data_IF_605232287123
#
_entry.id   IF_605232287123
#
_cell.length_a   1.000
_cell.length_b   1.000
_cell.length_c   1.000
_cell.angle_alpha   90.00
_cell.angle_beta   90.00
_cell.angle_gamma   90.00
#
_symmetry.space_group_name_H-M   'P 1'
#
loop_
_entity.id
_entity.type
_entity.pdbx_description
1 polymer ?
#
# COMPACT_ATOMS: atom_id res chain seq x y z
N UNK A 1 -5.03 -4.94 27.90
CA UNK A 1 -3.56 -5.49 27.73
C UNK A 1 -3.21 -5.61 25.94
N UNK A 2 -4.25 -6.53 25.03
CA UNK A 2 -4.50 -6.00 23.56
C UNK A 2 -3.30 -4.86 22.86
N UNK A 3 -3.65 -3.95 23.30
CA UNK A 3 -2.88 -2.70 22.51
C UNK A 3 -1.63 -2.43 23.42
N UNK A 4 -1.31 -2.26 24.60
CA UNK A 4 0.26 -2.55 25.12
C UNK A 4 1.09 -3.47 24.27
N UNK A 5 0.13 -4.89 23.94
CA UNK A 5 0.85 -5.80 22.91
C UNK A 5 1.18 -5.56 21.82
N UNK A 6 0.35 -4.69 21.48
CA UNK A 6 0.09 -4.27 19.93
C UNK A 6 1.43 -3.21 20.06
N UNK A 7 1.04 -2.37 21.11
CA UNK A 7 2.54 -1.19 20.75
C UNK A 7 3.98 -1.70 20.90
N UNK A 8 4.20 -2.54 21.41
CA UNK A 8 4.68 -3.54 22.01
C UNK A 8 5.32 -4.19 20.59
N UNK A 9 4.85 -4.67 20.01
CA UNK A 9 4.79 -5.59 18.62
C UNK A 9 5.52 -4.55 17.64
N UNK A 10 4.84 -3.22 17.26
CA UNK A 10 5.20 -2.03 16.48
C UNK A 10 6.47 -1.73 16.93
N UNK A 11 6.56 -1.58 18.06
CA UNK A 11 7.98 -1.26 18.67
C UNK A 11 9.12 -2.07 18.19
N UNK A 12 9.08 -3.37 18.42
CA UNK A 12 9.73 -4.57 18.37
C UNK A 12 10.01 -4.37 16.69
N UNK A 13 9.25 -4.45 16.22
CA UNK A 13 8.91 -4.56 14.19
C UNK A 13 9.90 -3.12 14.01
N UNK A 14 9.63 -2.35 14.28
CA UNK A 14 10.19 -1.08 13.92
C UNK A 14 11.91 -1.18 14.00
N UNK A 15 12.34 -1.48 15.44
CA UNK A 15 13.56 -2.10 15.59
C UNK A 15 14.35 -3.26 14.66
N UNK A 16 13.29 -3.89 15.00
CA UNK A 16 13.99 -5.01 13.63
C UNK A 16 13.82 -4.59 12.50
N UNK A 17 13.53 -3.90 11.36
CA UNK A 17 13.36 -3.35 10.01
C UNK A 17 14.77 -2.41 10.00
N UNK A 18 14.70 -1.74 11.42
CA UNK A 18 16.03 -0.85 11.19
C UNK A 18 17.00 -1.66 11.21
N UNK A 19 16.99 -2.14 11.97
CA UNK A 19 18.35 -2.95 11.94
C UNK A 19 18.22 -3.74 10.68
N UNK A 20 17.68 -4.55 10.31
CA UNK A 20 17.49 -4.61 8.57
C UNK A 20 17.75 -3.97 7.88
N UNK A 21 17.69 -2.94 7.51
CA UNK A 21 18.31 -1.84 6.97
C UNK A 21 19.92 -1.04 7.14
N UNK A 22 20.24 -1.19 7.95
CA UNK A 22 21.65 -0.99 8.97
C UNK A 22 22.19 -2.25 7.84
N UNK A 23 21.85 -3.37 8.54
CA UNK A 23 22.43 -4.76 7.97
C UNK A 23 22.46 -5.16 6.49
N UNK A 24 21.32 -4.69 5.74
CA UNK A 24 21.43 -4.95 3.90
C UNK A 24 22.72 -4.62 3.91
N UNK A 25 23.00 -5.94 2.28
CA UNK A 25 24.35 -5.08 1.21
C UNK A 25 23.63 -4.41 0.41
N UNK A 26 22.27 -4.91 0.04
CA UNK A 26 21.76 -3.82 -1.68
C UNK A 26 20.91 -3.17 -0.93
N UNK A 27 20.93 -2.14 -1.96
CA UNK A 27 20.28 -1.03 -2.08
C UNK A 27 18.74 -0.86 -1.79
N UNK A 28 17.88 -1.63 -3.12
CA UNK A 28 16.71 -2.48 -2.80
C UNK A 28 16.31 -2.74 -1.37
N UNK A 29 16.70 -3.63 -1.06
CA UNK A 29 16.43 -3.83 0.63
C UNK A 29 17.10 -3.65 1.30
N UNK A 30 17.76 -2.42 1.48
CA UNK A 30 17.31 -1.68 2.67
C UNK A 30 16.80 -0.03 2.34
N UNK A 31 16.26 0.08 1.13
CA UNK A 31 15.09 1.06 1.29
C UNK A 31 13.87 0.31 1.74
N UNK A 32 13.37 -1.08 1.05
CA UNK A 32 12.36 -1.59 1.29
C UNK A 32 12.29 -1.20 3.03
N UNK A 33 13.24 -1.91 3.47
CA UNK A 33 13.32 -2.23 5.16
C UNK A 33 13.15 -0.72 5.87
N UNK A 34 13.83 0.37 5.35
CA UNK A 34 13.85 1.32 5.78
C UNK A 34 12.32 2.25 5.37
N UNK A 35 11.74 2.20 4.20
CA UNK A 35 10.13 2.16 3.95
C UNK A 35 9.46 1.88 5.43
N UNK A 36 9.50 0.49 6.07
CA UNK A 36 8.44 -0.28 6.99
C UNK A 36 8.98 -0.38 8.27
N UNK A 37 9.94 0.08 8.19
CA UNK A 37 10.74 0.99 9.54
C UNK A 37 10.04 2.45 9.50
N UNK A 38 9.66 3.15 9.13
CA UNK A 38 9.67 4.65 9.06
C UNK A 38 7.88 3.93 9.27
N UNK A 39 7.07 3.38 8.41
CA UNK A 39 6.23 2.80 8.27
C UNK A 39 5.53 2.28 10.01
N UNK A 40 5.84 1.15 10.62
CA UNK A 40 6.12 1.00 12.06
C UNK A 40 6.45 1.93 12.66
N UNK A 41 7.34 2.58 12.42
CA UNK A 41 7.03 3.94 13.56
C UNK A 41 6.10 5.23 13.94
N UNK A 42 5.99 5.07 12.74
CA UNK A 42 4.76 6.25 12.55
C UNK A 42 3.71 5.33 12.85
N UNK A 43 2.94 4.04 12.88
CA UNK A 43 1.90 3.28 13.28
C UNK A 43 2.30 3.46 14.96
N UNK A 44 3.57 2.91 15.47
CA UNK A 44 4.07 2.79 17.12
C UNK A 44 3.76 4.69 17.40
N UNK A 45 3.83 5.24 17.13
CA UNK A 45 3.69 6.81 17.41
C UNK A 45 2.49 7.16 17.44
N UNK A 46 2.26 6.99 17.04
CA UNK A 46 0.13 6.84 16.35
C UNK A 46 -0.39 6.01 17.55
N UNK A 47 -0.23 4.81 17.57
CA UNK A 47 -0.86 3.77 18.37
C UNK A 47 -0.19 4.62 20.16
N UNK A 48 0.54 4.87 20.36
CA UNK A 48 1.27 5.95 21.75
C UNK A 48 0.10 6.63 21.62
N UNK A 49 -0.06 7.83 20.76
CA UNK A 49 -0.80 8.73 21.25
C UNK A 49 -2.19 8.67 21.00
N UNK A 50 -2.35 7.59 20.44
CA UNK A 50 -4.40 7.04 21.10
C UNK A 50 -4.52 5.87 21.86
N UNK A 51 -3.20 5.99 22.78
CA UNK A 51 -3.64 4.98 23.89
C UNK A 51 -4.34 5.01 25.26
N UNK A 52 -4.08 6.72 25.48
CA UNK A 52 -4.89 6.94 26.40
C UNK A 52 -6.23 7.79 25.98
N UNK A 53 -7.07 7.53 24.92
CA UNK A 53 -8.40 8.12 24.43
C UNK A 53 -9.25 6.97 24.25
N UNK A 54 -9.07 5.97 24.93
CA UNK A 54 -10.01 4.94 24.94
C UNK A 54 -11.17 4.19 25.85
N UNK A 55 -11.38 5.42 26.89
CA UNK A 55 -12.29 5.19 27.84
C UNK A 55 -13.91 5.19 26.79
N UNK A 56 -14.27 5.95 26.06
CA UNK A 56 -15.15 5.73 25.27
C UNK A 56 -15.28 3.75 24.29
N UNK A 57 -14.87 3.34 24.52
CA UNK A 57 -15.11 1.70 24.18
C UNK A 57 -15.47 1.18 25.49
N UNK A 58 -15.26 1.03 26.35
CA UNK A 58 -15.57 0.37 27.95
C UNK A 58 -16.91 1.05 28.06
N UNK A 59 -17.74 2.12 27.77
CA UNK A 59 -19.19 2.56 27.97
C UNK A 59 -19.84 1.98 27.18
N UNK A 60 -19.87 1.66 25.49
CA UNK A 60 -20.21 1.62 24.62
C UNK A 60 -20.84 -0.07 24.44
N UNK A 61 -20.38 -1.00 24.63
CA UNK A 61 -19.73 -2.53 24.29
C UNK A 61 -19.49 -2.06 22.75
N UNK A 62 -19.65 -2.95 22.23
CA UNK A 62 -19.31 -4.34 20.75
C UNK A 62 -20.53 -3.33 20.31
N UNK A 63 -21.20 -2.04 19.60
CA UNK A 63 -22.53 -2.04 18.90
C UNK A 63 -22.31 -3.26 17.74
N UNK A 64 -23.09 -4.02 17.16
CA UNK A 64 -23.05 -4.71 15.87
C UNK A 64 -22.99 -3.93 14.48
N UNK A 65 -21.87 -3.82 14.34
CA UNK A 65 -21.59 -2.78 13.34
C UNK A 65 -22.77 -3.06 11.69
N UNK A 66 -23.86 -2.44 12.25
CA UNK A 66 -25.12 -2.45 11.57
C UNK A 66 -24.81 -1.77 10.04
N UNK A 67 -24.49 -2.08 9.10
CA UNK A 67 -24.18 -1.39 7.72
C UNK A 67 -23.48 -2.25 7.03
N UNK A 68 -23.42 -1.68 5.58
CA UNK A 68 -22.20 -1.86 4.33
C UNK A 68 -21.14 -0.94 4.81
N UNK A 69 -19.50 -1.76 4.99
CA UNK A 69 -18.14 -1.11 5.01
C UNK A 69 -17.63 -0.13 3.56
N UNK A 70 -18.65 0.81 3.26
CA UNK A 70 -18.56 1.62 2.29
C UNK A 70 -17.55 2.25 2.70
N UNK A 71 -16.97 2.98 3.91
CA UNK A 71 -15.70 3.74 3.68
C UNK A 71 -14.65 3.04 3.36
N UNK A 72 -14.40 1.90 3.22
CA UNK A 72 -13.41 1.17 2.94
C UNK A 72 -13.03 0.89 1.32
N UNK A 73 -14.61 1.00 0.70
CA UNK A 73 -14.80 1.01 -0.89
C UNK A 73 -14.50 2.51 -1.26
N UNK A 74 -15.16 3.52 -0.46
CA UNK A 74 -14.89 5.00 -0.81
C UNK A 74 -13.03 5.27 -1.05
N UNK A 75 -12.35 4.89 0.03
CA UNK A 75 -10.98 4.85 0.00
C UNK A 75 -10.32 4.08 -1.01
N UNK A 76 -10.92 3.08 -1.71
CA UNK A 76 -10.39 2.15 -2.69
C UNK A 76 -10.59 3.04 -3.81
N UNK A 77 -11.75 3.68 -4.03
CA UNK A 77 -12.08 3.97 -5.32
C UNK A 77 -11.11 5.25 -5.64
N UNK A 78 -10.77 6.03 -4.76
CA UNK A 78 -10.15 7.48 -4.17
C UNK A 78 -8.35 6.85 -4.79
N UNK A 79 -8.34 5.90 -4.39
CA UNK A 79 -6.97 5.48 -4.64
C UNK A 79 -7.15 4.69 -5.92
N UNK A 80 -7.68 4.18 -6.35
CA UNK A 80 -7.88 3.81 -7.66
C UNK A 80 -7.88 5.03 -8.99
N UNK A 81 -8.44 5.97 -8.78
CA UNK A 81 -8.56 6.95 -9.31
C UNK A 81 -7.16 7.49 -9.42
N UNK A 82 -6.69 8.03 -8.13
CA UNK A 82 -4.94 8.42 -7.76
C UNK A 82 -3.96 7.26 -8.55
N UNK A 83 -3.93 6.20 -8.30
CA UNK A 83 -3.19 5.33 -9.32
C UNK A 83 -3.29 5.31 -10.95
N UNK A 84 -4.95 5.26 -11.05
CA UNK A 84 -5.21 5.34 -12.67
C UNK A 84 -4.34 6.85 -13.32
N UNK A 85 -4.12 8.02 -12.70
CA UNK A 85 -3.87 9.10 -12.86
C UNK A 85 -1.76 8.94 -13.03
N UNK A 86 -1.36 7.96 -11.83
CA UNK A 86 0.28 8.50 -11.89
C UNK A 86 0.54 6.92 -13.19
N UNK A 87 -0.38 5.76 -13.04
CA UNK A 87 -0.06 4.75 -13.98
C UNK A 87 -0.17 5.06 -15.40
N UNK A 88 -1.21 6.53 -15.73
CA UNK A 88 -1.26 6.43 -17.43
C UNK A 88 -0.34 7.84 -17.49
N UNK A 89 0.32 8.50 -16.49
CA UNK A 89 1.03 9.68 -16.37
C UNK A 89 2.49 8.67 -17.03
N UNK A 90 2.75 7.88 -16.40
CA UNK A 90 4.51 6.89 -16.24
C UNK A 90 3.85 6.49 -17.99
N UNK A 91 3.07 6.04 -18.09
CA UNK A 91 2.63 5.53 -19.53
C UNK A 91 3.01 6.45 -20.97
N UNK A 92 2.24 7.65 -20.79
CA UNK A 92 2.40 8.97 -21.36
C UNK A 92 3.72 9.15 -21.47
N UNK A 93 4.77 9.11 -20.42
CA UNK A 93 5.94 9.32 -19.69
C UNK A 93 6.90 9.01 -20.77
N UNK A 94 6.54 7.27 -20.12
CA UNK A 94 7.44 6.17 -21.70
C UNK A 94 7.16 6.26 -22.73
N UNK A 95 5.99 6.90 -23.19
CA UNK A 95 5.86 6.84 -24.65
C UNK A 95 6.43 7.88 -25.53
N UNK A 96 6.92 9.22 -24.53
CA UNK A 96 7.30 10.19 -25.01
C UNK A 96 8.88 9.83 -25.01
N UNK A 97 9.57 8.79 -24.16
CA UNK A 97 10.94 8.44 -24.19
C UNK A 97 11.22 7.85 -25.39
N UNK A 98 10.42 7.06 -26.18
CA UNK A 98 10.26 6.52 -27.46
C UNK A 98 10.59 7.49 -28.17
N UNK A 99 9.53 8.43 -28.62
CA UNK A 99 9.99 9.27 -29.27
C UNK A 99 11.00 10.71 -29.27
N UNK A 100 11.24 10.43 -27.99
CA UNK A 100 12.89 11.50 -27.86
C UNK A 100 13.00 10.88 -26.87
N UNK A 101 14.52 9.86 -27.01
CA UNK A 101 15.07 9.38 -26.22
C UNK A 101 15.79 10.47 -25.02
N UNK A 102 16.56 11.18 -25.47
CA UNK A 102 17.08 12.51 -24.25
C UNK A 102 15.98 12.66 -23.57
N UNK A 103 14.66 11.83 -23.23
CA UNK A 103 14.28 11.88 -21.66
C UNK A 103 14.25 10.91 -20.92
N UNK A 104 15.01 9.85 -21.69
CA UNK A 104 15.57 9.12 -20.39
C UNK A 104 16.80 9.71 -19.54
N UNK A 105 17.29 10.86 -19.75
CA UNK A 105 18.51 11.54 -18.77
C UNK A 105 19.79 10.99 -18.32
N UNK A 106 19.89 9.79 -19.00
CA UNK A 106 21.02 8.83 -18.77
C UNK A 106 21.01 8.20 -17.25
N UNK A 107 20.02 8.29 -16.85
CA UNK A 107 20.23 8.32 -14.63
C UNK A 107 19.12 6.91 -15.09
N UNK A 108 19.73 5.90 -14.16
CA UNK A 108 19.36 4.51 -14.06
C UNK A 108 17.72 4.79 -13.82
N UNK A 109 17.32 5.51 -12.61
CA UNK A 109 15.63 5.44 -12.17
C UNK A 109 15.15 5.97 -13.64
N UNK A 110 15.48 6.58 -14.33
CA UNK A 110 14.45 7.42 -15.12
C UNK A 110 14.53 6.73 -16.59
N UNK A 111 15.19 5.84 -16.71
CA UNK A 111 15.36 4.86 -18.02
C UNK A 111 13.87 4.29 -18.77
N UNK A 112 13.45 3.83 -19.68
CA UNK A 112 12.81 3.18 -20.06
C UNK A 112 12.63 1.75 -19.86
N UNK A 113 13.81 1.38 -19.58
CA UNK A 113 13.60 -0.53 -19.04
C UNK A 113 13.04 -0.14 -17.16
N UNK A 114 13.16 0.76 -16.49
CA UNK A 114 12.79 0.69 -15.20
C UNK A 114 11.12 1.20 -15.14
N UNK A 115 11.17 2.31 -16.41
CA UNK A 115 9.61 3.16 -16.32
C UNK A 115 9.03 1.97 -16.98
N UNK A 116 9.12 1.08 -17.74
CA UNK A 116 8.36 0.21 -18.39
C UNK A 116 7.71 -0.25 -17.41
N UNK A 117 8.45 -1.24 -16.47
CA UNK A 117 8.02 -2.30 -15.56
C UNK A 117 6.43 -1.82 -14.65
N UNK A 118 7.50 -0.45 -14.13
CA UNK A 118 6.88 0.09 -13.40
C UNK A 118 5.16 0.87 -13.81
N UNK A 119 5.23 1.18 -14.95
CA UNK A 119 4.31 1.70 -15.46
C UNK A 119 3.38 0.70 -15.50
N UNK A 120 3.59 -0.67 -16.20
CA UNK A 120 2.61 -1.72 -16.18
C UNK A 120 2.03 -2.30 -14.98
N UNK A 121 2.78 -2.43 -13.94
CA UNK A 121 2.12 -2.38 -12.52
C UNK A 121 1.26 -1.60 -11.88
N UNK A 122 1.41 -0.62 -12.29
CA UNK A 122 0.43 0.53 -11.68
C UNK A 122 -0.90 0.86 -11.98
N UNK A 123 -0.77 0.53 -13.59
CA UNK A 123 -2.14 0.69 -14.25
C UNK A 123 -2.88 -0.76 -13.87
N UNK A 124 -1.84 -1.98 -14.04
CA UNK A 124 -2.72 -2.99 -13.78
C UNK A 124 -2.78 -3.81 -12.84
N UNK A 125 -1.61 -3.27 -11.49
CA UNK A 125 -1.98 -3.92 -10.13
C UNK A 125 -2.46 -2.94 -9.57
N UNK A 126 -2.12 -1.16 -9.17
CA UNK A 126 -2.25 -0.21 -8.54
C UNK A 126 -3.54 0.37 -9.23
N UNK A 127 -3.77 0.60 -10.48
CA UNK A 127 -5.37 0.74 -10.68
C UNK A 127 -5.91 0.15 -10.94
N UNK A 128 -5.85 -0.90 -11.51
CA UNK A 128 -6.94 -2.48 -12.08
C UNK A 128 -6.99 -2.77 -10.76
N UNK A 129 -6.42 -3.69 -10.03
CA UNK A 129 -6.39 -4.13 -8.78
C UNK A 129 -6.95 -3.49 -7.59
N UNK A 130 -6.84 -2.29 -7.51
CA UNK A 130 -7.64 -1.16 -6.34
C UNK A 130 -9.02 -1.26 -7.24
N UNK A 131 -9.61 -1.07 -8.17
CA UNK A 131 -10.74 -1.06 -9.00
C UNK A 131 -11.07 -2.57 -8.82
N UNK A 132 -10.81 -3.73 -9.03
CA UNK A 132 -11.25 -4.89 -8.49
C UNK A 132 -11.46 -5.47 -7.38
N UNK A 133 -10.68 -4.67 -5.93
CA UNK A 133 -11.08 -4.47 -5.05
C UNK A 133 -12.12 -3.81 -4.12
N UNK A 134 -12.52 -2.89 -4.45
CA UNK A 134 -13.29 -1.71 -4.29
C UNK A 134 -14.72 -2.31 -4.82
N UNK A 135 -15.11 -2.67 -6.29
CA UNK A 135 -15.85 -3.22 -6.73
C UNK A 135 -16.86 -4.70 -6.19
N UNK A 136 -15.55 -5.49 -6.00
CA UNK A 136 -15.78 -6.61 -5.10
C UNK A 136 -16.40 -6.71 -4.06
N UNK A 137 -16.40 -5.63 -3.00
CA UNK A 137 -16.02 -5.24 -1.27
C UNK A 137 -17.39 -4.79 -1.59
N UNK A 138 -17.76 -3.48 -2.94
CA UNK A 138 -19.23 -2.95 -3.11
C UNK A 138 -19.59 -4.17 -3.38
N UNK A 139 -20.13 -4.84 -4.74
CA UNK A 139 -20.94 -5.75 -4.87
C UNK A 139 -21.22 -6.91 -4.19
N UNK A 140 -20.36 -7.40 -3.61
CA UNK A 140 -20.77 -8.80 -2.62
C UNK A 140 -21.72 -8.43 -1.59
N UNK A 141 -21.38 -7.53 -1.06
CA UNK A 141 -22.30 -7.15 0.30
C UNK A 141 -23.42 -6.51 -0.35
N UNK A 142 -23.90 -6.15 -1.34
CA UNK A 142 -25.20 -5.61 -2.03
C UNK A 142 -25.85 -7.08 -2.59
N UNK A 143 -25.07 -8.11 -3.18
CA UNK A 143 -25.94 -9.12 -3.84
C UNK A 143 -26.25 -10.04 -3.18
N UNK A 144 -25.66 -9.84 -1.96
CA UNK A 144 -25.75 -11.23 -0.66
C UNK A 144 -26.34 -10.58 0.52
N UNK A 145 -26.30 -9.62 0.47
CA UNK A 145 -27.63 -8.28 1.72
C UNK A 145 -26.79 -8.57 2.54
N UNK A 146 -25.38 -8.53 2.75
CA UNK A 146 -24.87 -9.02 4.25
C UNK A 146 -23.37 -8.05 3.89
N UNK A 147 -23.15 -8.06 5.43
CA UNK A 147 -21.55 -7.04 5.42
C UNK A 147 -20.33 -8.03 5.57
N UNK A 148 -19.25 -7.16 4.98
CA UNK A 148 -18.29 -7.97 4.96
C UNK A 148 -17.97 -9.16 6.07
N UNK A 149 -17.29 -10.46 5.59
CA UNK A 149 -17.27 -11.22 6.79
C UNK A 149 -16.08 -10.93 7.66
N UNK A 150 -14.92 -9.96 7.77
CA UNK A 150 -14.09 -9.98 8.80
C UNK A 150 -14.00 -8.35 9.49
N UNK A 151 -15.63 -8.27 8.56
CA UNK A 151 -16.02 -6.73 9.69
C UNK A 151 -15.06 -5.68 9.10
N UNK A 152 -14.75 -4.69 9.45
CA UNK A 152 -14.35 -3.28 9.10
C UNK A 152 -12.74 -3.39 9.22
N UNK A 153 -12.07 -3.94 10.26
CA UNK A 153 -10.76 -3.95 10.36
C UNK A 153 -10.22 -4.92 9.23
N UNK A 154 -10.53 -6.64 8.98
CA UNK A 154 -9.90 -7.13 7.59
C UNK A 154 -10.06 -6.18 6.74
N UNK A 155 -11.18 -5.74 6.39
CA UNK A 155 -11.32 -4.81 4.77
C UNK A 155 -10.77 -3.74 4.67
N UNK A 156 -9.96 -3.15 5.75
CA UNK A 156 -9.33 -2.39 6.01
C UNK A 156 -7.25 -2.96 6.11
N UNK A 157 -7.02 -3.22 6.75
CA UNK A 157 -5.95 -4.22 6.19
C UNK A 157 -6.04 -4.23 5.15
N UNK A 158 -7.10 -5.18 4.22
CA UNK A 158 -6.84 -5.24 2.54
C UNK A 158 -5.94 -4.08 1.84
N UNK A 159 -7.20 -3.48 1.95
CA UNK A 159 -6.69 -1.97 1.67
C UNK A 159 -5.64 -1.33 1.92
N UNK A 160 -4.77 -1.24 3.14
CA UNK A 160 -3.45 -0.62 3.40
C UNK A 160 -2.00 -1.59 3.45
N UNK A 161 -2.75 -3.11 3.19
CA UNK A 161 -1.38 -3.46 2.89
C UNK A 161 -1.18 -3.83 1.24
N UNK A 162 -2.14 -3.91 0.61
CA UNK A 162 -2.24 -3.30 -1.07
C UNK A 162 -1.74 -1.93 -1.60
N UNK A 163 -2.17 -1.13 -0.47
CA UNK A 163 -1.29 0.10 -0.77
C UNK A 163 0.04 0.09 -0.17
N UNK A 164 0.79 -0.75 0.54
CA UNK A 164 2.06 -1.09 0.61
C UNK A 164 2.79 -1.79 0.26
N UNK A 165 2.03 -2.95 -0.49
CA UNK A 165 2.32 -3.73 -1.43
C UNK A 165 2.51 -2.81 -2.87
N UNK A 166 1.95 -2.17 -3.47
CA UNK A 166 1.90 -0.67 -4.70
C UNK A 166 3.13 0.03 -4.21
N UNK A 167 3.20 0.80 -3.03
CA UNK A 167 4.66 1.21 -2.81
C UNK A 167 5.99 0.85 -2.58
N UNK A 168 5.76 -0.47 -2.27
CA UNK A 168 7.33 -1.46 -2.55
C UNK A 168 7.24 -1.92 -3.86
N UNK A 169 6.82 -1.74 -4.67
CA UNK A 169 6.74 -2.48 -6.38
C UNK A 169 7.12 -1.24 -6.91
N UNK A 170 6.61 -0.04 -6.85
CA UNK A 170 6.97 0.93 -6.99
C UNK A 170 8.49 2.01 -7.10
N UNK A 171 9.26 1.66 -5.93
CA UNK A 171 10.00 1.54 -5.78
C UNK A 171 11.17 0.87 -5.86
N UNK A 172 10.43 -0.33 -5.87
CA UNK A 172 11.45 -1.49 -6.34
C UNK A 172 12.06 -1.35 -8.41
N UNK A 173 10.94 -1.37 -8.77
CA UNK A 173 11.17 -1.07 -10.24
C UNK A 173 12.07 0.27 -10.46
N UNK A 174 11.66 1.07 -9.92
CA UNK A 174 12.91 2.39 -10.28
C UNK A 174 14.06 2.17 -9.68
N UNK A 175 14.46 1.41 -8.24
CA UNK A 175 15.91 0.85 -7.83
C UNK A 175 16.30 -0.10 -9.10
N UNK A 176 15.74 -0.96 -9.84
CA UNK A 176 15.79 -1.88 -10.96
C UNK A 176 15.36 -3.35 -10.47
N UNK A 177 14.86 -3.46 -9.31
CA UNK A 177 14.42 -4.77 -8.85
C UNK A 177 13.15 -5.41 -9.72
N UNK A 178 13.61 -6.90 -10.29
CA UNK A 178 12.84 -7.03 -11.31
C UNK A 178 13.30 -8.51 -11.23
N UNK A 179 12.08 -9.38 -11.43
CA UNK A 179 12.47 -10.99 -12.16
C UNK A 179 12.90 -11.37 -13.70
N UNK A 180 12.73 -10.10 -14.11
CA UNK A 180 12.80 -10.11 -16.14
C UNK A 180 11.67 -11.05 -16.07
N UNK A 181 10.45 -11.07 -15.48
CA UNK A 181 9.19 -11.83 -15.72
C UNK A 181 8.20 -10.54 -15.97
N UNK A 182 7.29 -10.64 -17.15
CA UNK A 182 6.11 -9.76 -16.94
C UNK A 182 5.19 -10.10 -16.38
N UNK A 183 4.72 -8.96 -15.34
CA UNK A 183 3.62 -8.94 -14.28
C UNK A 183 4.23 -10.03 -12.93
N UNK A 184 4.85 -9.81 -12.53
CA UNK A 184 5.81 -10.98 -11.89
C UNK A 184 7.09 -10.64 -11.27
#
# INVERSE_FOLDING_TARGET
>A
MIDAAKIAALGILTLLFAMAANWGTDLVYQVHALLLALLSAGLFIWSIRRAGGRDRYAIDGPRPETGYNDDVVRAGVIATTLWGVVGFLAGTYIAFQLAFPLLNWDLPWTSFGRLRPLHTSAVIFAFGGNALIATSFYIVQRTCAAPLWGGRNLAWFVFWGYQLFIVLAATGYVLGSTQSKEYA
#
